data_IF_998758034047
#
_entry.id   IF_998758034047
#
_cell.length_a   1.000
_cell.length_b   1.000
_cell.length_c   1.000
_cell.angle_alpha   90.00
_cell.angle_beta   90.00
_cell.angle_gamma   90.00
#
_symmetry.space_group_name_H-M   'P 1'
#
loop_
_entity.id
_entity.type
_entity.pdbx_description
1 polymer ?
#
# COMPACT_ATOMS: atom_id res chain seq x y z
N UNK A 1 -8.44 -3.42 21.36
CA UNK A 1 -8.69 -2.77 19.90
C UNK A 1 -7.87 -3.68 18.98
N UNK A 2 -7.37 -4.90 18.83
CA UNK A 2 -6.00 -5.38 18.43
C UNK A 2 -6.43 -6.42 16.96
N UNK A 3 -8.06 -6.89 17.68
CA UNK A 3 -8.06 -7.87 16.44
C UNK A 3 -8.24 -7.23 14.87
N UNK A 4 -8.98 -5.91 14.89
CA UNK A 4 -9.86 -5.79 13.94
C UNK A 4 -8.96 -5.79 12.22
N UNK A 5 -7.55 -4.58 13.12
CA UNK A 5 -6.79 -4.35 12.13
C UNK A 5 -5.72 -5.85 11.12
N UNK A 6 -5.39 -6.59 11.73
CA UNK A 6 -5.15 -8.22 11.51
C UNK A 6 -6.17 -8.84 10.42
N UNK A 7 -7.35 -8.74 10.73
CA UNK A 7 -8.27 -9.43 9.59
C UNK A 7 -8.47 -8.65 8.21
N UNK A 8 -8.50 -7.31 8.39
CA UNK A 8 -8.60 -6.25 7.11
C UNK A 8 -7.75 -6.54 6.34
N UNK A 9 -6.22 -6.29 6.76
CA UNK A 9 -4.98 -6.80 5.60
C UNK A 9 -5.31 -7.86 5.10
N UNK A 10 -5.31 -8.58 5.59
CA UNK A 10 -5.38 -10.55 5.33
C UNK A 10 -6.46 -10.86 3.87
N UNK A 11 -7.84 -9.75 3.98
CA UNK A 11 -9.24 -9.81 3.23
C UNK A 11 -8.28 -9.08 2.12
N UNK A 12 -8.02 -7.95 2.40
CA UNK A 12 -7.17 -7.11 1.23
C UNK A 12 -6.56 -7.41 0.25
N UNK A 13 -4.95 -8.32 0.81
CA UNK A 13 -4.33 -8.83 0.24
C UNK A 13 -4.67 -9.94 -0.58
N UNK A 14 -5.62 -10.75 -0.24
CA UNK A 14 -6.14 -11.50 -1.15
C UNK A 14 -7.47 -11.13 -1.58
N UNK A 15 -7.97 -10.09 -1.94
CA UNK A 15 -8.76 -9.27 -2.63
C UNK A 15 -7.92 -9.08 -3.87
N UNK A 16 -6.71 -8.10 -3.45
CA UNK A 16 -5.78 -7.52 -5.12
C UNK A 16 -4.90 -8.09 -5.35
N UNK A 17 -4.16 -9.11 -4.78
CA UNK A 17 -2.78 -9.82 -4.91
C UNK A 17 -2.40 -9.84 -6.38
N UNK A 18 -3.69 -10.39 -7.22
CA UNK A 18 -3.36 -11.04 -8.80
C UNK A 18 -3.78 -9.69 -9.40
N UNK A 19 -4.28 -8.82 -9.23
CA UNK A 19 -4.68 -7.60 -9.60
C UNK A 19 -3.21 -6.55 -9.88
N UNK A 20 -2.35 -6.82 -8.56
CA UNK A 20 -1.39 -5.83 -7.79
C UNK A 20 -0.04 -6.56 -9.10
N UNK A 21 -0.01 -8.09 -8.92
CA UNK A 21 1.03 -8.88 -9.68
C UNK A 21 1.03 -9.09 -10.78
N UNK A 22 0.23 -8.40 -11.82
CA UNK A 22 -0.14 -8.31 -13.28
C UNK A 22 1.23 -8.12 -14.34
N UNK A 23 1.92 -7.25 -13.45
CA UNK A 23 2.68 -6.73 -14.23
C UNK A 23 1.94 -5.67 -15.45
N UNK A 24 3.09 -5.62 -16.33
CA UNK A 24 2.62 -4.43 -17.58
C UNK A 24 0.76 -4.71 -17.87
N UNK A 25 0.47 -5.67 -17.64
CA UNK A 25 -0.73 -5.74 -18.14
C UNK A 25 -2.32 -5.05 -17.35
N UNK A 26 -3.04 -4.47 -18.61
CA UNK A 26 -3.51 -3.12 -17.87
C UNK A 26 -4.47 -3.37 -17.04
N UNK A 27 -4.84 -1.91 -15.98
CA UNK A 27 -5.60 -2.85 -15.03
C UNK A 27 -6.87 -1.76 -15.38
N UNK A 28 -8.19 -1.77 -14.97
CA UNK A 28 -8.85 -0.82 -14.62
C UNK A 28 -9.01 0.07 -13.37
N UNK A 29 -8.89 1.53 -14.14
CA UNK A 29 -8.62 2.96 -13.38
C UNK A 29 -9.50 2.34 -11.79
N UNK A 30 -11.03 1.96 -12.89
CA UNK A 30 -12.08 1.79 -11.72
C UNK A 30 -11.88 0.61 -10.24
N UNK A 31 -10.89 -0.36 -10.66
CA UNK A 31 -10.10 -1.36 -9.94
C UNK A 31 -8.98 -0.66 -8.74
N UNK A 32 -8.46 0.50 -9.59
CA UNK A 32 -7.04 0.78 -8.59
C UNK A 32 -8.03 2.29 -7.48
N UNK A 33 -8.95 2.58 -8.32
CA UNK A 33 -9.88 3.70 -7.07
C UNK A 33 -10.35 2.75 -6.25
N UNK A 34 -11.21 1.83 -6.73
CA UNK A 34 -11.84 0.33 -5.42
C UNK A 34 -10.78 0.39 -4.52
N UNK A 35 -9.30 -0.10 -4.97
CA UNK A 35 -8.13 -0.29 -4.32
C UNK A 35 -7.92 0.63 -3.19
N UNK A 36 -7.87 1.83 -3.34
CA UNK A 36 -7.61 2.88 -2.90
C UNK A 36 -8.65 3.42 -1.56
N UNK A 37 -9.96 3.22 -2.13
CA UNK A 37 -10.95 3.32 -0.73
C UNK A 37 -11.04 1.96 0.12
N UNK A 38 -10.90 1.13 -0.32
CA UNK A 38 -10.32 -0.29 0.83
C UNK A 38 -9.46 0.17 1.50
N UNK A 39 -8.01 0.88 0.63
CA UNK A 39 -7.29 0.89 1.93
C UNK A 39 -7.55 2.18 2.92
N UNK A 40 -8.15 2.96 2.46
CA UNK A 40 -8.73 4.12 4.15
C UNK A 40 -9.85 3.14 4.48
N UNK A 41 -10.36 2.09 3.90
CA UNK A 41 -11.67 1.34 4.91
C UNK A 41 -10.84 0.70 5.68
N UNK A 42 -9.61 0.23 5.68
CA UNK A 42 -8.79 -0.59 6.34
C UNK A 42 -8.11 0.06 7.22
N UNK A 43 -8.12 1.87 7.47
CA UNK A 43 -7.07 2.34 8.35
C UNK A 43 -5.63 1.98 7.63
N UNK A 44 -5.36 1.94 6.44
CA UNK A 44 -3.95 1.46 5.90
C UNK A 44 -3.46 3.19 5.23
N UNK A 45 -4.28 4.22 5.49
CA UNK A 45 -4.03 5.45 5.09
C UNK A 45 -3.59 5.94 6.13
N UNK A 46 -2.80 7.51 6.24
CA UNK A 46 -2.71 8.45 7.23
C UNK A 46 -4.07 9.51 7.04
N UNK A 47 -4.44 9.87 8.22
CA UNK A 47 -5.17 11.05 8.00
C UNK A 47 -4.13 12.04 8.16
N UNK A 48 -3.38 12.10 9.75
CA UNK A 48 -2.38 13.04 9.11
C UNK A 48 -1.32 12.66 8.59
N UNK A 49 -0.97 13.90 8.12
CA UNK A 49 0.21 13.13 6.87
C UNK A 49 1.50 13.99 6.89
N UNK A 50 2.68 14.04 6.83
CA UNK A 50 3.73 15.18 6.50
C UNK A 50 4.23 14.81 5.79
N UNK A 51 4.41 16.06 4.64
CA UNK A 51 4.93 15.38 3.40
C UNK A 51 6.57 15.93 3.51
N UNK A 52 6.88 16.06 4.98
CA UNK A 52 8.83 16.09 5.03
C UNK A 52 9.35 14.61 5.48
N UNK A 53 8.15 13.78 6.18
CA UNK A 53 8.22 12.51 6.38
C UNK A 53 8.36 11.91 5.31
N UNK A 54 7.74 12.14 3.90
CA UNK A 54 7.85 11.73 2.68
C UNK A 54 9.30 12.02 2.26
N UNK A 55 9.40 13.45 1.95
CA UNK A 55 10.64 13.42 1.30
C UNK A 55 12.21 13.23 1.49
N UNK A 56 11.75 12.98 2.93
CA UNK A 56 13.20 11.91 3.31
C UNK A 56 13.23 10.88 2.81
N UNK A 57 12.23 9.85 2.83
CA UNK A 57 12.18 8.68 2.30
C UNK A 57 11.87 8.27 0.83
N UNK A 58 11.05 9.04 0.57
CA UNK A 58 10.83 9.25 -1.30
C UNK A 58 11.68 8.07 -2.16
N UNK A 59 12.74 8.66 -1.83
CA UNK A 59 14.24 7.71 -2.57
C UNK A 59 14.30 6.70 -2.61
N UNK A 60 13.42 5.86 -1.32
CA UNK A 60 13.62 4.16 -0.75
C UNK A 60 12.02 3.64 -1.12
N UNK A 61 11.62 4.31 -1.88
CA UNK A 61 10.03 3.87 -2.11
C UNK A 61 10.02 2.41 -3.30
N UNK A 62 10.34 2.41 -3.79
CA UNK A 62 11.39 1.56 -5.32
C UNK A 62 12.29 0.33 -4.45
N UNK A 63 12.82 0.66 -2.64
CA UNK A 63 13.38 -0.23 -2.97
C UNK A 63 13.44 -1.35 -1.90
N UNK A 64 13.34 -2.53 -2.41
CA UNK A 64 12.74 -3.18 -2.31
C UNK A 64 13.15 -4.33 -0.36
N UNK A 65 14.33 -4.15 -0.31
CA UNK A 65 14.80 -4.25 1.09
C UNK A 65 14.42 -3.09 1.93
N UNK A 66 14.14 -1.58 2.04
CA UNK A 66 13.34 -0.82 2.54
C UNK A 66 11.91 -1.30 3.21
N UNK A 67 11.19 -1.98 1.67
CA UNK A 67 9.60 -2.46 2.10
C UNK A 67 9.43 -3.49 2.91
N UNK A 68 10.81 -4.31 2.40
CA UNK A 68 11.02 -5.23 3.45
C UNK A 68 11.40 -5.40 4.83
N UNK A 69 11.70 -4.73 5.23
CA UNK A 69 11.82 -3.81 6.75
C UNK A 69 10.86 -3.00 7.27
N UNK A 70 10.46 -2.10 6.07
CA UNK A 70 9.40 -1.45 6.55
C UNK A 70 8.40 -1.32 7.81
N UNK A 71 8.71 -0.61 8.61
CA UNK A 71 7.46 -0.62 9.81
C UNK A 71 5.81 -0.38 9.42
N UNK A 72 4.95 -1.02 10.00
CA UNK A 72 3.42 -0.55 9.45
C UNK A 72 3.36 1.06 9.42
N UNK A 73 3.72 1.94 9.78
CA UNK A 73 3.72 3.15 9.89
C UNK A 73 4.45 3.34 8.83
N UNK A 74 5.38 3.42 8.17
CA UNK A 74 6.28 3.03 6.67
C UNK A 74 5.83 3.16 5.75
N UNK A 75 4.64 1.39 5.86
CA UNK A 75 3.79 0.87 4.83
C UNK A 75 2.41 2.13 4.69
N UNK A 76 2.30 2.86 5.43
CA UNK A 76 0.85 3.39 5.84
C UNK A 76 1.43 4.81 5.43
N UNK A 77 2.41 5.25 5.49
CA UNK A 77 3.18 6.42 4.96
C UNK A 77 3.35 6.29 3.47
N UNK A 78 4.11 5.34 3.01
CA UNK A 78 4.21 4.99 1.52
C UNK A 78 2.78 4.98 0.70
N UNK A 79 1.96 4.38 1.08
CA UNK A 79 0.31 3.83 1.09
C UNK A 79 -0.46 5.31 0.67
N UNK A 80 -0.27 6.57 1.74
CA UNK A 80 -0.33 7.48 1.88
C UNK A 80 0.17 8.59 0.75
N UNK A 81 1.14 8.19 0.50
CA UNK A 81 2.05 9.63 -0.57
C UNK A 81 1.42 9.08 -1.64
N UNK A 82 1.10 7.76 -2.04
CA UNK A 82 0.96 7.54 -3.67
C UNK A 82 -0.48 7.83 -4.09
N UNK A 83 -1.34 7.38 -2.79
CA UNK A 83 -2.97 7.46 -3.29
C UNK A 83 -2.86 9.61 -3.26
N UNK A 84 -2.16 10.17 -2.01
CA UNK A 84 -2.31 11.82 -2.48
C UNK A 84 -1.70 12.18 -3.91
N UNK A 85 -0.27 11.71 -4.13
CA UNK A 85 0.15 11.34 -5.43
C UNK A 85 -0.79 11.57 -6.79
N UNK A 86 -1.57 10.24 -6.70
CA UNK A 86 -2.41 10.28 -7.69
C UNK A 86 -3.43 11.61 -7.75
N UNK A 87 -3.72 11.88 -6.95
CA UNK A 87 -4.90 13.08 -7.50
C UNK A 87 -4.21 14.42 -8.29
N UNK A 88 -3.00 14.10 -7.95
CA UNK A 88 -2.08 15.46 -8.54
C UNK A 88 -1.69 14.90 -9.43
N UNK A 89 -1.09 13.93 -9.78
CA UNK A 89 -0.53 13.11 -10.81
C UNK A 89 -1.16 11.89 -11.54
N UNK A 90 -1.98 11.36 -12.96
CA UNK A 90 -3.02 10.36 -12.28
C UNK A 90 -1.84 9.51 -13.10
N UNK A 91 -1.95 8.56 -12.83
CA UNK A 91 -1.11 7.44 -13.30
C UNK A 91 0.31 7.07 -12.44
N UNK A 92 0.00 7.25 -11.49
CA UNK A 92 1.82 7.02 -10.15
C UNK A 92 0.76 5.63 -9.65
N UNK A 93 -0.51 5.61 -8.83
CA UNK A 93 -0.92 4.31 -8.74
C UNK A 93 -0.75 2.82 -9.60
N UNK A 94 -0.89 3.01 -10.66
CA UNK A 94 -0.69 2.22 -11.82
C UNK A 94 0.63 2.34 -12.08
N UNK A 95 1.34 2.94 -12.00
CA UNK A 95 2.97 2.74 -12.03
C UNK A 95 3.88 2.10 -10.71
N UNK A 96 3.51 2.28 -10.08
CA UNK A 96 3.88 1.48 -8.62
C UNK A 96 3.46 0.52 -8.40
N UNK A 97 1.81 -0.35 -9.31
CA UNK A 97 1.74 -1.16 -9.25
C UNK A 97 2.71 -1.70 -10.10
N UNK A 98 3.18 -1.59 -11.35
CA UNK A 98 3.72 -2.05 -12.59
C UNK A 98 4.60 -2.80 -12.19
N UNK A 99 5.66 -1.90 -11.05
CA UNK A 99 7.12 -2.13 -10.41
C UNK A 99 6.68 -2.59 -9.59
N UNK A 100 5.75 -3.66 -9.45
CA UNK A 100 5.52 -4.54 -7.86
C UNK A 100 5.77 -3.91 -6.73
N UNK A 101 5.76 -2.80 -6.48
CA UNK A 101 5.58 -1.70 -5.16
C UNK A 101 4.37 -1.42 -4.22
N UNK A 102 3.21 -1.52 -4.86
CA UNK A 102 2.17 -1.65 -4.15
C UNK A 102 1.94 -3.58 -3.59
N UNK A 103 2.17 -4.30 -4.30
CA UNK A 103 2.29 -5.91 -3.61
C UNK A 103 3.53 -5.85 -2.60
N UNK A 104 4.85 -5.56 -2.54
CA UNK A 104 5.36 -5.77 -1.52
C UNK A 104 5.02 -5.19 -0.65
N UNK A 105 4.78 -3.76 -0.54
CA UNK A 105 3.92 -3.19 0.64
C UNK A 105 2.96 -3.84 1.13
N UNK A 106 1.62 -4.61 0.29
CA UNK A 106 0.59 -5.20 0.93
C UNK A 106 1.06 -6.60 1.55
N UNK A 107 1.95 -7.17 0.92
CA UNK A 107 2.42 -8.53 1.93
C UNK A 107 3.32 -8.15 3.05
N UNK A 108 3.86 -7.01 2.79
CA UNK A 108 4.24 -6.70 4.33
C UNK A 108 3.47 -6.28 5.24
N UNK A 109 2.61 -5.34 5.11
CA UNK A 109 1.07 -5.01 5.85
C UNK A 109 0.41 -6.27 6.40
N UNK A 110 0.37 -7.43 5.29
CA UNK A 110 -0.51 -8.83 5.93
C UNK A 110 0.75 -9.78 6.92
N UNK A 111 2.12 -9.21 6.84
CA UNK A 111 3.04 -10.38 7.45
C UNK A 111 2.74 -9.63 9.02
N UNK A 112 2.38 -8.39 9.21
CA UNK A 112 2.47 -8.13 10.70
C UNK A 112 0.92 -8.62 10.90
N UNK A 113 0.02 -9.10 9.98
CA UNK A 113 -1.56 -9.06 10.54
C UNK A 113 -1.44 -10.85 11.18
N UNK A 114 -0.71 -11.53 10.40
CA UNK A 114 0.13 -13.13 10.68
C UNK A 114 0.60 -13.07 12.06
N UNK A 115 1.37 -12.25 12.29
CA UNK A 115 2.14 -12.29 13.72
C UNK A 115 1.76 -11.93 14.72
N UNK A 116 0.20 -11.07 14.67
CA UNK A 116 -0.65 -10.45 16.02
C UNK A 116 -1.61 -12.02 15.92
N UNK A 117 -1.92 -12.71 15.08
CA UNK A 117 -2.62 -14.31 15.12
C UNK A 117 -2.42 -15.04 15.71
N UNK A 118 -0.63 -15.20 15.86
CA UNK A 118 0.36 -16.59 16.83
C UNK A 118 0.61 -15.68 17.99
#
# INVERSE_FOLDING_TARGET
MKLSVSNHTSNLYAKYVNVLACGDKPVSVFKLQEFTQDLAECQLLLNDFKWDDWYQNSHLVDSPEYIADASLHECQLLLTAMTRLERFSPGVMDNMRRQGVLIAILERCNNFSVKLAC
#
